data_IF_076676351097
#
_entry.id   IF_076676351097
#
_cell.length_a   1.000
_cell.length_b   1.000
_cell.length_c   1.000
_cell.angle_alpha   90.00
_cell.angle_beta   90.00
_cell.angle_gamma   90.00
#
_symmetry.space_group_name_H-M   'P 1'
#
loop_
_entity.id
_entity.type
_entity.pdbx_description
1 polymer ?
#
# COMPACT_ATOMS: atom_id res chain seq x y z
N UNK A 1 9.85 -44.19 35.64
CA UNK A 1 9.76 -44.31 37.43
C UNK A 1 10.12 -43.05 38.08
N UNK A 2 8.95 -42.03 38.20
CA UNK A 2 8.81 -41.38 39.64
C UNK A 2 7.88 -40.20 39.40
N UNK A 3 6.71 -40.54 39.88
CA UNK A 3 5.33 -39.61 40.35
C UNK A 3 5.62 -38.68 41.20
N UNK A 4 5.26 -37.79 41.06
CA UNK A 4 4.81 -36.99 41.83
C UNK A 4 3.45 -36.23 41.93
N UNK A 5 2.69 -36.47 43.24
CA UNK A 5 1.36 -35.96 42.87
C UNK A 5 1.69 -35.03 44.47
N UNK A 6 1.29 -33.72 44.09
CA UNK A 6 0.95 -33.05 45.59
C UNK A 6 -0.44 -32.60 45.46
N UNK A 7 -0.50 -32.45 46.29
CA UNK A 7 -2.28 -32.04 47.41
C UNK A 7 -2.99 -31.13 46.91
N UNK A 8 -4.37 -31.03 46.91
CA UNK A 8 -5.11 -29.78 47.48
C UNK A 8 -4.85 -29.58 48.91
N UNK A 9 -4.96 -28.12 49.32
CA UNK A 9 -5.72 -27.33 50.31
C UNK A 9 -6.45 -26.32 50.06
N UNK A 10 -7.35 -26.48 50.63
CA UNK A 10 -8.66 -26.04 51.15
C UNK A 10 -8.68 -25.57 52.45
N UNK A 11 -8.87 -23.90 52.59
CA UNK A 11 -9.49 -23.41 53.57
C UNK A 11 -10.99 -22.95 53.86
N UNK A 12 -11.83 -23.37 54.44
CA UNK A 12 -12.73 -21.98 54.70
C UNK A 12 -12.67 -21.88 55.87
N UNK A 13 -13.13 -20.49 55.92
CA UNK A 13 -13.04 -19.95 57.24
C UNK A 13 -14.61 -19.21 57.61
N UNK A 14 -15.56 -19.96 58.06
CA UNK A 14 -16.80 -19.13 58.77
C UNK A 14 -16.39 -18.44 59.93
N UNK A 15 -17.33 -17.18 60.10
CA UNK A 15 -17.44 -16.79 61.23
C UNK A 15 -18.62 -15.98 60.90
N UNK A 16 -19.43 -16.25 62.08
CA UNK A 16 -20.66 -15.95 62.60
C UNK A 16 -21.03 -14.31 63.04
N UNK A 17 -22.19 -13.67 62.65
CA UNK A 17 -23.06 -13.13 63.54
C UNK A 17 -22.77 -11.21 64.28
N UNK A 18 -23.66 -10.97 64.29
CA UNK A 18 -24.61 -10.03 64.89
C UNK A 18 -25.29 -9.01 64.09
N UNK A 19 -26.83 -9.30 64.89
CA UNK A 19 -28.12 -8.03 64.06
C UNK A 19 -27.36 -7.18 65.12
N UNK A 20 -28.00 -5.76 64.53
CA UNK A 20 -28.67 -4.42 65.58
C UNK A 20 -29.47 -3.70 64.78
N UNK A 21 -30.81 -3.36 64.70
CA UNK A 21 -31.81 -2.60 64.21
C UNK A 21 -31.82 -1.38 64.88
N UNK A 22 -31.67 -0.19 64.09
CA UNK A 22 -32.42 0.92 64.50
C UNK A 22 -32.39 1.44 63.22
N UNK A 23 -33.75 1.61 62.76
CA UNK A 23 -34.77 2.98 62.63
C UNK A 23 -34.37 4.19 61.60
N UNK A 24 -35.03 4.16 60.33
CA UNK A 24 -36.08 5.23 59.45
C UNK A 24 -35.76 6.58 60.01
N UNK A 25 -35.22 7.36 59.01
CA UNK A 25 -35.92 8.63 58.51
C UNK A 25 -35.42 8.47 57.21
N UNK A 26 -36.40 9.44 56.40
CA UNK A 26 -37.00 9.62 55.09
C UNK A 26 -36.16 10.63 54.47
N UNK A 27 -35.29 10.53 53.08
CA UNK A 27 -35.20 11.99 52.51
C UNK A 27 -34.07 11.37 51.16
N UNK A 28 -35.51 11.69 50.30
CA UNK A 28 -35.52 11.49 49.00
C UNK A 28 -34.25 12.55 48.87
N UNK A 29 -33.47 12.70 47.49
CA UNK A 29 -32.74 13.68 46.80
C UNK A 29 -32.39 12.47 45.16
N UNK A 30 -32.99 12.68 44.55
CA UNK A 30 -32.91 12.13 43.23
C UNK A 30 -31.63 12.63 42.54
N UNK A 31 -30.77 12.22 42.33
CA UNK A 31 -29.32 12.54 42.02
C UNK A 31 -28.97 11.77 40.56
N UNK A 32 -29.80 12.27 39.30
CA UNK A 32 -29.81 12.14 38.14
C UNK A 32 -28.26 11.98 37.74
N UNK A 33 -27.66 11.13 38.01
CA UNK A 33 -26.53 10.85 37.16
C UNK A 33 -26.53 10.95 35.64
N UNK A 34 -26.47 11.93 35.15
CA UNK A 34 -26.25 11.90 33.63
C UNK A 34 -25.08 11.42 33.34
N UNK A 35 -25.29 10.11 32.46
CA UNK A 35 -24.22 9.47 32.37
C UNK A 35 -24.12 9.53 30.90
N UNK A 36 -22.86 11.20 31.09
CA UNK A 36 -22.34 11.40 29.81
C UNK A 36 -21.34 10.44 28.89
N UNK A 37 -22.17 9.41 27.80
CA UNK A 37 -21.91 9.29 26.85
C UNK A 37 -20.54 9.89 26.04
N UNK A 38 -19.14 9.86 26.28
CA UNK A 38 -18.12 10.26 25.62
C UNK A 38 -19.30 9.67 24.17
N UNK A 39 -18.78 10.07 23.42
CA UNK A 39 -19.28 9.90 22.00
C UNK A 39 -18.08 9.83 21.47
N UNK A 40 -17.25 8.37 21.14
CA UNK A 40 -16.06 8.41 21.12
C UNK A 40 -15.77 8.61 19.25
N UNK A 41 -15.70 9.84 18.93
CA UNK A 41 -15.46 10.24 17.98
C UNK A 41 -14.80 9.18 16.98
N UNK A 42 -15.08 8.59 16.52
CA UNK A 42 -14.46 7.75 15.28
C UNK A 42 -13.94 8.44 14.36
N UNK A 43 -12.62 8.42 14.95
CA UNK A 43 -11.80 9.25 13.32
C UNK A 43 -11.64 8.39 11.91
N UNK A 44 -12.20 8.82 10.84
CA UNK A 44 -12.46 8.43 10.10
C UNK A 44 -11.46 8.10 9.58
N UNK A 45 -10.36 7.21 9.23
CA UNK A 45 -9.11 7.44 8.94
C UNK A 45 -9.05 7.93 7.16
N UNK A 46 -8.27 8.52 6.73
CA UNK A 46 -8.15 8.98 5.39
C UNK A 46 -7.84 7.79 4.39
N UNK A 47 -8.74 8.57 3.31
CA UNK A 47 -8.26 7.43 2.48
C UNK A 47 -7.35 7.74 1.47
N UNK A 48 -6.89 8.53 1.83
CA UNK A 48 -5.29 9.36 1.21
C UNK A 48 -4.34 9.99 2.22
N UNK A 49 -3.72 9.62 2.89
CA UNK A 49 -2.19 10.12 3.94
C UNK A 49 -1.48 10.81 2.93
N UNK A 50 -1.24 12.32 3.01
CA UNK A 50 -0.09 12.84 2.23
C UNK A 50 0.70 13.34 3.17
N UNK A 51 2.07 12.64 2.92
CA UNK A 51 3.52 13.08 3.75
C UNK A 51 3.99 14.09 2.88
N UNK A 52 4.64 14.85 3.08
CA UNK A 52 5.62 16.09 2.12
C UNK A 52 6.91 16.08 2.83
N UNK A 53 7.92 15.48 2.01
CA UNK A 53 9.44 15.76 3.00
C UNK A 53 10.37 17.02 2.14
N UNK A 54 10.43 18.07 2.58
CA UNK A 54 11.34 18.94 1.64
C UNK A 54 12.73 18.81 1.89
N UNK A 55 12.87 18.15 3.15
CA UNK A 55 14.54 18.03 2.96
C UNK A 55 14.74 16.81 2.38
N UNK A 56 14.06 16.04 2.31
CA UNK A 56 14.43 14.51 0.94
C UNK A 56 14.15 15.23 -0.21
N UNK A 57 13.42 16.05 -0.43
CA UNK A 57 12.27 16.33 -1.61
C UNK A 57 11.51 15.46 -2.37
N UNK A 58 10.51 14.73 -0.93
CA UNK A 58 9.71 13.44 -1.55
C UNK A 58 8.28 13.85 -1.09
N UNK A 59 7.31 13.21 -2.14
CA UNK A 59 5.89 13.18 -1.44
C UNK A 59 5.64 11.73 -1.15
N UNK A 60 5.09 11.43 -0.01
CA UNK A 60 4.83 10.05 0.50
C UNK A 60 3.28 9.76 0.23
N UNK A 61 2.35 9.00 -0.60
CA UNK A 61 1.24 9.06 -0.35
C UNK A 61 0.55 7.70 -0.11
N UNK A 62 -0.11 7.37 1.12
CA UNK A 62 0.26 5.98 2.32
C UNK A 62 -2.06 6.08 1.12
N UNK A 63 -1.85 5.12 0.22
CA UNK A 63 -3.45 5.04 0.20
C UNK A 63 -4.17 4.15 1.46
N UNK A 64 -5.47 4.25 1.86
CA UNK A 64 -6.23 3.01 2.29
C UNK A 64 -7.13 2.68 1.49
N UNK A 65 -6.86 1.41 1.31
CA UNK A 65 -7.21 0.47 0.32
C UNK A 65 -7.64 -0.78 1.35
N UNK A 66 -8.51 -1.34 0.39
CA UNK A 66 -8.90 -3.15 0.38
C UNK A 66 -8.72 -4.01 -1.10
N UNK A 67 -8.26 -3.60 -1.91
CA UNK A 67 -8.26 -4.27 -3.06
C UNK A 67 -6.67 -3.32 -3.91
N UNK A 68 -6.22 -3.92 -4.60
CA UNK A 68 -5.10 -3.47 -5.48
C UNK A 68 -5.31 -4.40 -6.84
N UNK A 69 -5.28 -3.64 -8.33
CA UNK A 69 -5.40 -4.72 -8.96
C UNK A 69 -3.89 -3.72 -10.07
N UNK A 70 -3.76 -4.46 -11.02
CA UNK A 70 -3.31 -4.23 -12.23
C UNK A 70 -4.06 -3.90 -13.44
N UNK A 71 -4.41 -2.98 -14.03
CA UNK A 71 -5.30 -2.72 -14.50
C UNK A 71 -4.42 -2.60 -15.85
N UNK A 72 -5.23 -3.39 -17.15
CA UNK A 72 -4.29 -3.17 -18.40
C UNK A 72 -5.25 -2.63 -19.32
N UNK A 73 -4.54 -1.69 -19.82
CA UNK A 73 -5.30 -0.56 -21.43
C UNK A 73 -5.57 0.54 -20.89
N UNK A 74 -6.70 0.64 -20.84
CA UNK A 74 -7.26 2.24 -20.48
C UNK A 74 -7.20 1.96 -19.54
N UNK A 75 -7.12 3.59 -18.16
CA UNK A 75 -7.12 4.00 -17.45
C UNK A 75 -8.32 3.87 -16.91
N UNK A 76 -8.08 3.28 -15.16
CA UNK A 76 -9.56 3.22 -15.04
C UNK A 76 -10.54 4.83 -14.90
N UNK A 77 -12.05 4.99 -14.89
CA UNK A 77 -12.50 5.94 -15.30
C UNK A 77 -11.90 6.99 -13.55
N UNK A 78 -11.90 8.29 -14.11
CA UNK A 78 -11.60 9.50 -13.38
C UNK A 78 -13.00 9.49 -12.34
N UNK A 79 -14.27 8.97 -12.74
CA UNK A 79 -15.70 9.30 -12.22
C UNK A 79 -15.90 8.22 -11.13
N UNK A 80 -15.31 6.43 -11.03
CA UNK A 80 -15.12 5.74 -10.41
C UNK A 80 -14.49 6.17 -9.09
N UNK A 81 -15.64 6.51 -8.18
CA UNK A 81 -15.31 6.94 -6.61
C UNK A 81 -14.66 5.76 -6.03
N UNK A 82 -14.55 4.42 -5.83
CA UNK A 82 -13.95 3.49 -5.47
C UNK A 82 -12.39 3.64 -5.65
N UNK A 83 -12.09 3.99 -7.12
CA UNK A 83 -10.49 4.63 -6.94
C UNK A 83 -10.12 5.68 -6.40
N UNK A 84 -8.95 5.35 -5.47
CA UNK A 84 -8.39 6.04 -4.20
C UNK A 84 -6.88 6.48 -4.77
N UNK A 85 -6.06 5.91 -5.48
CA UNK A 85 -4.79 5.80 -6.23
C UNK A 85 -4.88 5.38 -7.78
N UNK A 86 -4.26 5.97 -8.77
CA UNK A 86 -4.17 5.48 -9.70
C UNK A 86 -2.70 6.04 -10.30
N UNK A 87 -1.41 5.24 -10.87
CA UNK A 87 -0.15 5.55 -11.47
C UNK A 87 -0.13 4.25 -12.78
N UNK A 88 0.65 4.78 -13.37
CA UNK A 88 1.66 3.75 -14.31
C UNK A 88 2.71 3.05 -13.38
N UNK A 89 2.75 1.47 -14.18
CA UNK A 89 3.00 0.64 -12.80
C UNK A 89 4.60 0.11 -13.78
N UNK A 90 4.32 -0.63 -14.51
CA UNK A 90 5.12 -1.85 -15.42
C UNK A 90 5.65 -0.53 -16.30
N UNK A 91 7.08 -0.98 -17.16
CA UNK A 91 7.37 -0.32 -18.03
C UNK A 91 6.30 -1.72 -19.49
N UNK A 92 6.61 -0.33 -19.96
CA UNK A 92 5.53 -0.56 -21.75
C UNK A 92 6.60 -1.54 -22.60
N UNK A 93 5.61 -2.61 -23.31
CA UNK A 93 6.19 -2.73 -24.46
C UNK A 93 6.68 -1.49 -25.66
N UNK A 94 6.15 -0.96 -25.47
CA UNK A 94 6.81 0.28 -26.80
C UNK A 94 8.15 0.20 -26.16
N UNK A 95 8.33 0.41 -25.39
CA UNK A 95 10.20 0.73 -25.36
C UNK A 95 11.32 -0.35 -26.07
N UNK A 96 10.36 -1.42 -25.67
CA UNK A 96 11.18 -2.70 -26.70
C UNK A 96 11.17 -2.89 -27.87
N UNK A 97 9.45 -2.05 -28.89
CA UNK A 97 8.87 -2.22 -29.77
C UNK A 97 8.34 -3.56 -30.06
N UNK A 98 7.95 -4.01 -28.80
CA UNK A 98 7.34 -5.46 -28.86
C UNK A 98 6.38 -5.89 -27.74
N UNK A 99 4.69 -5.68 -28.43
CA UNK A 99 3.79 -5.68 -27.66
C UNK A 99 3.17 -7.15 -26.80
N UNK A 100 3.18 -7.29 -25.54
CA UNK A 100 2.62 -8.35 -24.83
C UNK A 100 1.27 -7.88 -24.10
N UNK A 101 0.77 -8.75 -23.77
CA UNK A 101 -0.93 -8.52 -22.87
C UNK A 101 -0.87 -7.37 -22.28
N UNK A 102 -1.74 -6.16 -22.44
CA UNK A 102 -1.61 -5.23 -21.84
C UNK A 102 -0.73 -3.86 -21.79
N UNK A 103 0.12 -4.39 -23.24
CA UNK A 103 1.29 -3.32 -23.37
C UNK A 103 2.31 -3.61 -22.36
N UNK A 104 2.43 -4.32 -21.55
CA UNK A 104 4.25 -4.76 -20.34
C UNK A 104 4.74 -5.50 -20.56
N UNK A 105 5.95 -4.90 -20.81
CA UNK A 105 7.19 -5.40 -21.31
C UNK A 105 7.56 -6.48 -20.58
N UNK A 106 6.94 -6.89 -18.97
CA UNK A 106 7.47 -7.96 -18.35
C UNK A 106 6.40 -8.75 -18.23
N UNK A 107 7.00 -10.12 -17.33
CA UNK A 107 5.82 -11.48 -16.43
C UNK A 107 4.56 -9.97 -15.93
N UNK A 108 3.56 -10.64 -16.27
CA UNK A 108 2.59 -10.02 -15.19
C UNK A 108 1.22 -10.85 -14.96
N UNK A 109 0.52 -10.70 -13.86
CA UNK A 109 -0.54 -10.76 -13.36
C UNK A 109 -1.96 -9.84 -13.47
N UNK A 110 -2.79 -10.25 -14.44
CA UNK A 110 -3.84 -8.87 -13.81
C UNK A 110 -5.41 -9.91 -14.27
N UNK A 111 -5.80 -9.35 -13.43
CA UNK A 111 -7.88 -10.04 -13.46
C UNK A 111 -7.24 -11.67 -12.95
N UNK A 112 -6.58 -11.69 -11.92
CA UNK A 112 -6.11 -12.74 -11.35
C UNK A 112 -5.41 -14.44 -12.59
N UNK A 113 -4.98 -13.70 -13.55
CA UNK A 113 -4.34 -14.10 -14.82
C UNK A 113 -2.91 -13.91 -15.30
N UNK A 114 -1.96 -14.62 -14.96
CA UNK A 114 -0.72 -14.79 -15.64
C UNK A 114 -0.41 -14.72 -16.60
N UNK A 115 0.10 -13.63 -17.66
CA UNK A 115 0.68 -13.48 -18.10
C UNK A 115 2.23 -13.03 -18.91
N UNK A 116 2.87 -14.59 -19.32
CA UNK A 116 4.18 -14.20 -20.06
C UNK A 116 4.18 -12.86 -20.92
N UNK A 117 5.81 -11.85 -19.79
CA UNK A 117 6.03 -10.83 -21.02
C UNK A 117 7.73 -11.13 -21.44
N UNK A 118 7.75 -10.35 -22.38
CA UNK A 118 9.35 -10.28 -22.52
C UNK A 118 10.23 -10.31 -21.73
N UNK A 119 11.63 -10.67 -21.99
CA UNK A 119 12.57 -10.71 -21.12
C UNK A 119 13.15 -9.40 -20.89
N UNK A 120 13.38 -8.37 -19.69
CA UNK A 120 13.75 -7.21 -19.93
C UNK A 120 14.55 -7.20 -18.38
N UNK A 121 16.04 -7.16 -18.78
CA UNK A 121 16.88 -7.06 -17.86
C UNK A 121 16.95 -5.88 -16.68
N UNK A 122 16.32 -5.17 -16.81
CA UNK A 122 16.06 -4.35 -15.72
C UNK A 122 14.79 -4.82 -15.04
N UNK A 123 13.90 -5.91 -15.06
CA UNK A 123 12.86 -6.30 -14.37
C UNK A 123 13.55 -7.36 -13.56
N UNK A 124 14.29 -6.76 -12.21
CA UNK A 124 15.13 -7.51 -11.43
C UNK A 124 14.51 -7.72 -10.05
N UNK A 125 13.47 -7.69 -9.85
CA UNK A 125 11.92 -8.19 -8.88
C UNK A 125 10.38 -7.93 -8.98
N UNK A 126 9.97 -8.22 -8.65
CA UNK A 126 8.18 -8.21 -8.60
C UNK A 126 7.54 -7.79 -7.34
N UNK A 127 6.15 -7.05 -7.66
CA UNK A 127 5.69 -6.96 -5.98
C UNK A 127 4.36 -7.71 -6.93
N UNK A 128 3.18 -8.02 -5.65
CA UNK A 128 2.18 -9.06 -5.77
C UNK A 128 1.17 -8.71 -5.01
N UNK A 129 0.14 -8.63 -5.13
CA UNK A 129 -0.89 -8.38 -4.11
C UNK A 129 -2.21 -9.87 -4.24
N UNK A 130 -2.47 -10.73 -2.94
CA UNK A 130 -3.34 -11.80 -3.04
C UNK A 130 -3.49 -11.65 -1.74
N UNK A 131 -5.03 -12.68 -1.86
CA UNK A 131 -5.44 -12.23 -0.15
C UNK A 131 -5.45 -11.14 1.07
N UNK A 132 -5.51 -9.82 0.46
CA UNK A 132 -5.21 -8.89 1.07
C UNK A 132 -3.88 -8.71 1.95
N UNK A 133 -3.05 -9.50 1.08
CA UNK A 133 -0.98 -9.46 1.18
C UNK A 133 -0.38 -8.97 0.06
N UNK A 134 -0.10 -7.79 0.14
CA UNK A 134 1.51 -7.72 -0.46
C UNK A 134 3.05 -8.51 -0.11
N UNK A 135 3.48 -8.81 -1.34
CA UNK A 135 4.91 -9.31 -1.08
C UNK A 135 5.70 -8.34 -2.29
N UNK A 136 7.21 -7.84 -2.14
CA UNK A 136 7.96 -7.81 -2.68
C UNK A 136 9.47 -8.65 -3.34
N UNK A 137 9.60 -9.11 -4.23
CA UNK A 137 10.67 -10.37 -4.72
C UNK A 137 11.72 -10.25 -5.42
N UNK A 138 12.56 -10.64 -4.99
CA UNK A 138 13.80 -10.19 -5.71
C UNK A 138 14.15 -11.64 -6.53
N UNK A 139 14.63 -11.17 -8.23
CA UNK A 139 15.37 -12.62 -8.62
C UNK A 139 14.03 -13.40 -9.16
N UNK A 140 13.37 -14.30 -8.28
CA UNK A 140 12.75 -15.37 -9.29
C UNK A 140 10.77 -14.93 -9.39
N UNK A 141 10.78 -13.89 -10.38
CA UNK A 141 9.58 -13.05 -9.94
C UNK A 141 8.20 -14.15 -10.88
N UNK A 142 8.56 -14.84 -11.67
CA UNK A 142 7.64 -15.78 -12.10
C UNK A 142 6.83 -16.36 -11.50
N UNK A 143 8.04 -16.99 -10.43
CA UNK A 143 7.01 -18.45 -9.56
C UNK A 143 6.13 -17.64 -8.71
N UNK A 144 6.44 -16.41 -8.09
CA UNK A 144 5.74 -15.33 -7.32
C UNK A 144 4.57 -14.68 -8.04
N UNK A 145 4.38 -14.74 -9.18
CA UNK A 145 3.51 -13.75 -10.29
C UNK A 145 2.55 -15.28 -10.53
N UNK A 146 2.87 -15.63 -10.62
CA UNK A 146 2.26 -17.60 -10.93
C UNK A 146 1.53 -17.82 -9.88
N UNK A 147 2.17 -17.76 -8.13
CA UNK A 147 1.34 -17.57 -6.79
C UNK A 147 0.40 -17.00 -6.98
N UNK A 148 0.49 -15.70 -7.17
CA UNK A 148 -0.51 -14.38 -7.11
C UNK A 148 -1.52 -15.16 -7.76
N UNK A 149 -1.37 -15.43 -9.30
CA UNK A 149 -2.36 -15.80 -10.11
C UNK A 149 -3.25 -16.84 -9.16
N UNK A 150 -2.84 -18.12 -9.01
CA UNK A 150 -3.49 -19.17 -8.85
C UNK A 150 -4.15 -18.75 -7.71
N UNK A 151 -4.25 -17.42 -6.57
CA UNK A 151 -4.82 -17.34 -5.43
C UNK A 151 -5.95 -15.87 -6.36
N UNK A 152 -6.27 -15.83 -7.26
CA UNK A 152 -6.89 -14.60 -8.03
C UNK A 152 -6.28 -13.04 -7.60
N UNK A 153 -4.89 -13.39 -7.77
CA UNK A 153 -4.27 -11.82 -7.35
C UNK A 153 -3.79 -11.23 -8.91
N UNK A 154 -2.62 -10.00 -8.51
CA UNK A 154 -2.80 -9.39 -9.16
C UNK A 154 -1.26 -9.25 -8.94
N UNK A 155 -0.20 -8.49 -9.52
CA UNK A 155 1.05 -8.22 -9.59
C UNK A 155 2.26 -7.92 -10.88
N UNK A 156 3.22 -7.71 -10.90
CA UNK A 156 4.30 -6.94 -12.19
C UNK A 156 5.80 -7.45 -11.57
N UNK A 157 6.47 -7.54 -12.75
CA UNK A 157 7.62 -7.34 -12.94
C UNK A 157 8.52 -5.66 -12.84
N UNK A 158 9.19 -5.83 -11.85
CA UNK A 158 9.95 -3.93 -12.30
C UNK A 158 11.64 -4.39 -11.94
N UNK A 159 11.78 -3.28 -12.19
CA UNK A 159 13.31 -2.76 -11.12
C UNK A 159 13.17 -2.62 -9.87
N UNK A 160 13.74 -3.95 -9.12
CA UNK A 160 13.70 -3.08 -7.46
C UNK A 160 15.11 -2.14 -7.17
N UNK A 161 14.52 -1.47 -6.36
CA UNK A 161 15.42 -0.41 -6.30
C UNK A 161 15.92 -0.79 -4.46
N UNK A 162 15.25 -0.74 -3.85
CA UNK A 162 15.65 -1.67 -2.48
C UNK A 162 14.92 -2.76 -2.44
N UNK A 163 15.62 -3.43 -1.39
CA UNK A 163 15.34 -4.86 -1.07
C UNK A 163 15.78 -5.13 0.76
N UNK A 164 14.74 -5.29 1.40
CA UNK A 164 15.11 -5.08 2.92
C UNK A 164 15.67 -4.41 3.09
N UNK A 165 15.85 -2.98 2.90
CA UNK A 165 16.56 -1.87 3.29
C UNK A 165 17.96 -1.44 2.74
N UNK A 166 17.99 -2.49 1.41
CA UNK A 166 19.49 -2.80 0.90
C UNK A 166 18.98 -2.61 -0.39
N UNK A 167 19.99 -1.24 -0.95
CA UNK A 167 19.83 -0.61 -1.85
C UNK A 167 20.46 -1.65 -3.24
N UNK A 168 19.72 -2.15 -4.20
CA UNK A 168 20.12 -2.84 -5.41
C UNK A 168 20.61 -1.93 -6.27
N UNK A 169 21.35 -2.68 -7.66
CA UNK A 169 22.39 -2.05 -8.35
C UNK A 169 21.52 -1.54 -9.16
N UNK A 170 22.22 -0.63 -9.23
CA UNK A 170 21.22 1.03 -10.32
C UNK A 170 21.29 0.20 -12.08
N UNK A 171 19.63 0.96 -12.21
CA UNK A 171 19.54 0.11 -13.77
C UNK A 171 19.69 1.10 -14.42
N UNK A 172 19.81 2.62 -13.74
CA UNK A 172 19.81 3.91 -14.24
C UNK A 172 21.44 4.65 -14.30
N UNK A 173 22.12 5.17 -15.39
CA UNK A 173 23.30 6.02 -15.14
C UNK A 173 22.96 6.79 -14.05
N UNK A 174 23.95 6.51 -12.88
CA UNK A 174 24.34 7.83 -11.69
C UNK A 174 24.25 9.15 -12.81
N UNK A 175 23.27 10.03 -11.84
CA UNK A 175 23.37 11.42 -12.43
C UNK A 175 22.20 11.48 -13.70
N UNK A 176 21.89 10.66 -14.21
CA UNK A 176 20.73 10.33 -14.95
C UNK A 176 19.18 11.63 -14.34
N UNK A 177 18.52 12.55 -14.51
CA UNK A 177 17.77 13.21 -14.14
C UNK A 177 16.99 13.47 -14.48
N UNK A 178 15.88 12.77 -13.80
CA UNK A 178 14.28 12.86 -14.38
C UNK A 178 13.23 12.87 -13.24
N UNK A 179 12.05 12.90 -12.90
CA UNK A 179 11.04 12.49 -12.12
C UNK A 179 11.26 11.32 -11.28
N UNK A 180 11.01 10.69 -10.41
CA UNK A 180 10.63 9.50 -10.02
C UNK A 180 9.82 8.93 -9.01
N UNK A 181 9.06 7.46 -9.35
CA UNK A 181 7.70 7.11 -8.76
C UNK A 181 8.61 5.41 -8.18
N UNK A 182 7.87 5.46 -6.90
CA UNK A 182 8.72 3.82 -6.89
C UNK A 182 7.22 3.64 -5.78
N UNK A 183 7.17 2.33 -5.75
CA UNK A 183 6.16 1.41 -4.79
C UNK A 183 7.29 1.15 -3.71
N UNK A 184 6.46 1.31 -2.86
CA UNK A 184 7.42 1.07 -1.45
C UNK A 184 6.60 0.68 0.02
N UNK A 185 7.59 -0.24 0.59
CA UNK A 185 6.94 -0.15 1.88
C UNK A 185 7.82 0.19 3.14
N UNK A 186 7.03 1.08 3.76
CA UNK A 186 7.70 2.38 4.70
C UNK A 186 6.94 1.40 5.97
N UNK A 187 7.60 1.38 7.52
CA UNK A 187 7.18 1.43 8.10
C UNK A 187 6.02 0.00 8.69
N UNK A 188 5.91 -1.06 7.03
CA UNK A 188 4.91 -2.23 7.04
C UNK A 188 3.88 -1.21 6.64
N UNK A 189 3.71 -0.04 5.92
CA UNK A 189 2.86 0.66 5.09
C UNK A 189 3.09 0.33 3.62
N UNK A 190 2.05 0.45 3.10
CA UNK A 190 2.51 0.05 1.83
C UNK A 190 2.13 1.61 1.19
N UNK A 191 3.24 2.50 0.56
CA UNK A 191 2.89 3.44 -0.21
C UNK A 191 3.40 4.00 -1.59
N UNK A 192 3.62 5.08 -2.40
CA UNK A 192 3.94 5.43 -3.20
C UNK A 192 4.49 6.73 -2.81
N UNK A 193 5.90 6.89 -3.21
CA UNK A 193 7.01 7.96 -3.24
C UNK A 193 7.06 8.48 -4.29
N UNK A 194 7.00 9.57 -4.53
CA UNK A 194 7.73 10.74 -5.59
C UNK A 194 8.75 11.97 -5.29
N UNK A 195 9.86 11.38 -6.57
CA UNK A 195 10.32 13.08 -5.93
C UNK A 195 9.27 14.29 -6.14
N UNK A 196 9.49 15.15 -5.66
CA UNK A 196 8.85 16.58 -5.89
C UNK A 196 9.40 16.98 -7.39
N UNK A 197 10.78 17.03 -7.97
CA UNK A 197 10.58 17.68 -8.71
C UNK A 197 12.07 16.73 -9.46
N UNK A 198 12.36 17.41 -10.63
CA UNK A 198 13.63 16.56 -11.66
C UNK A 198 15.07 16.32 -10.61
N UNK A 199 15.24 14.93 -9.99
CA UNK A 199 16.62 14.90 -9.13
C UNK A 199 17.30 14.12 -9.67
N UNK A 200 18.23 14.11 -9.33
CA UNK A 200 19.39 12.70 -9.71
C UNK A 200 18.94 11.01 -8.91
N UNK A 201 19.13 10.50 -10.00
CA UNK A 201 18.91 8.79 -9.39
C UNK A 201 19.15 8.45 -8.36
N UNK A 202 20.25 8.46 -8.51
CA UNK A 202 21.32 8.24 -7.13
C UNK A 202 21.09 8.97 -5.60
N UNK A 203 20.84 10.59 -6.29
CA UNK A 203 20.00 11.11 -5.34
C UNK A 203 18.23 10.71 -4.55
N UNK A 204 17.98 10.49 -5.56
CA UNK A 204 16.51 10.11 -5.47
C UNK A 204 16.33 8.35 -4.09
N UNK A 205 17.30 7.69 -4.86
CA UNK A 205 17.74 6.34 -4.32
C UNK A 205 18.15 6.94 -3.02
N UNK A 206 19.14 7.48 -2.73
CA UNK A 206 19.80 7.64 -1.20
C UNK A 206 18.32 7.94 -0.22
N UNK A 207 17.79 9.37 -1.13
CA UNK A 207 16.55 9.81 -0.02
C UNK A 207 15.66 8.58 0.02
N UNK A 208 15.39 7.39 -0.30
CA UNK A 208 14.64 6.55 0.23
C UNK A 208 14.92 5.46 0.79
N UNK A 209 16.27 5.27 1.29
CA UNK A 209 17.05 5.05 2.05
C UNK A 209 17.01 5.34 3.18
N UNK A 210 17.49 6.51 3.36
CA UNK A 210 17.64 7.90 4.56
C UNK A 210 15.96 7.71 4.86
N UNK A 211 15.05 7.56 4.83
CA UNK A 211 13.75 7.62 4.98
C UNK A 211 13.57 6.26 5.88
N UNK A 212 14.14 4.60 5.68
CA UNK A 212 14.02 4.16 6.38
C UNK A 212 13.32 3.15 4.90
N UNK A 213 13.33 3.01 4.06
CA UNK A 213 12.18 2.65 2.85
C UNK A 213 12.62 0.89 2.90
N UNK A 214 12.05 0.27 3.84
CA UNK A 214 12.17 -1.19 3.30
C UNK A 214 12.30 -2.23 1.83
N UNK A 215 11.36 -1.96 1.27
CA UNK A 215 11.49 -2.80 -0.06
C UNK A 215 10.95 -1.17 -1.01
N UNK A 216 11.31 -1.14 -2.07
CA UNK A 216 11.21 -0.09 -3.63
C UNK A 216 11.41 -0.68 -4.34
N UNK A 217 10.20 -0.84 -5.84
CA UNK A 217 10.16 -1.20 -6.92
C UNK A 217 9.69 0.14 -7.37
N UNK A 218 10.38 0.30 -9.02
CA UNK A 218 10.52 1.40 -9.66
C UNK A 218 9.42 1.21 -10.54
N UNK A 219 8.41 2.40 -10.52
CA UNK A 219 7.26 2.66 -11.42
C UNK A 219 7.36 3.26 -12.68
N UNK A 220 6.98 3.08 -13.78
CA UNK A 220 7.60 3.84 -14.92
C UNK A 220 6.78 5.09 -14.91
N UNK A 221 8.03 5.93 -15.10
CA UNK A 221 7.55 7.43 -15.46
C UNK A 221 7.97 8.04 -16.50
N UNK A 222 8.03 7.28 -16.96
CA UNK A 222 8.78 7.33 -18.78
C UNK A 222 7.88 8.76 -19.35
N UNK A 223 8.31 9.99 -19.97
CA UNK A 223 8.14 11.10 -20.72
C UNK A 223 6.85 10.89 -21.79
N UNK A 224 5.65 11.50 -21.27
CA UNK A 224 4.16 10.96 -22.22
C UNK A 224 3.63 9.78 -21.29
N UNK A 225 3.91 9.29 -20.05
CA UNK A 225 3.60 7.78 -19.47
C UNK A 225 3.44 7.99 -17.94
N UNK A 226 4.07 9.70 -17.60
CA UNK A 226 3.23 9.82 -15.95
C UNK A 226 2.21 9.98 -15.16
N UNK A 227 1.23 9.84 -16.59
CA UNK A 227 0.01 10.12 -15.67
C UNK A 227 -0.64 9.72 -14.42
N UNK A 228 -0.99 10.16 -13.35
CA UNK A 228 -1.62 9.58 -12.28
C UNK A 228 -2.77 10.83 -11.64
N UNK A 229 -3.46 9.57 -10.66
CA UNK A 229 -4.37 10.64 -9.89
C UNK A 229 -4.36 10.24 -8.46
N UNK A 230 -4.91 10.78 -7.54
CA UNK A 230 -5.51 10.60 -6.35
C UNK A 230 -7.39 11.17 -5.68
N UNK A 231 -7.87 10.23 -5.06
CA UNK A 231 -8.65 11.13 -4.26
C UNK A 231 -8.61 11.61 -2.41
N UNK A 232 -9.29 12.20 -2.14
CA UNK A 232 -9.26 12.86 -0.81
C UNK A 232 -10.48 12.12 -0.05
N UNK A 233 -10.77 12.36 0.83
CA UNK A 233 -11.81 11.67 1.87
C UNK A 233 -12.82 12.66 1.87
N UNK A 234 -12.84 13.70 1.12
CA UNK A 234 -13.83 14.27 0.94
C UNK A 234 -14.61 14.29 -0.78
N UNK A 235 -13.46 12.97 -1.13
CA UNK A 235 -13.88 12.61 -2.31
C UNK A 235 -12.98 13.67 -3.95
N UNK A 236 -12.43 14.39 -3.31
CA UNK A 236 -11.74 15.43 -4.68
C UNK A 236 -11.00 14.17 -5.27
N UNK A 237 -10.54 14.73 -6.47
CA UNK A 237 -9.85 14.09 -7.36
C UNK A 237 -8.51 15.35 -7.68
N UNK A 238 -7.61 14.69 -7.15
CA UNK A 238 -6.11 15.67 -7.24
C UNK A 238 -4.87 14.99 -9.00
N UNK A 239 -4.96 15.33 -9.77
CA UNK A 239 -3.96 14.81 -10.85
C UNK A 239 -2.78 15.34 -10.10
N UNK A 240 -1.72 14.19 -10.01
CA UNK A 240 -0.33 14.79 -10.18
C UNK A 240 0.30 14.83 -10.99
N UNK A 241 0.07 14.55 -12.30
CA UNK A 241 0.95 14.63 -13.74
C UNK A 241 -0.24 14.80 -14.56
N UNK A 242 0.10 15.75 -15.25
CA UNK A 242 -0.71 16.37 -16.32
C UNK A 242 -0.01 15.69 -17.33
N UNK A 243 -0.51 14.29 -18.15
CA UNK A 243 0.54 13.95 -19.25
C UNK A 243 -0.67 13.96 -20.99
N UNK A 244 -0.35 13.94 -21.82
CA UNK A 244 -1.00 13.71 -22.89
C UNK A 244 -1.87 12.43 -22.90
N UNK A 245 -1.79 11.19 -21.73
CA UNK A 245 -2.00 10.38 -21.12
C UNK A 245 -3.55 10.39 -21.39
N UNK A 246 -4.44 11.65 -21.45
CA UNK A 246 -5.71 11.76 -21.76
C UNK A 246 -6.34 11.66 -22.79
N UNK A 247 -5.73 11.22 -23.98
CA UNK A 247 -6.32 10.70 -25.16
C UNK A 247 -7.12 9.71 -24.64
N UNK A 248 -8.27 9.25 -25.28
CA UNK A 248 -8.72 8.29 -25.51
C UNK A 248 -8.02 7.13 -25.63
N UNK A 249 -7.15 7.47 -26.89
CA UNK A 249 -6.22 6.32 -26.71
C UNK A 249 -5.00 5.67 -26.36
N UNK A 250 -4.31 6.35 -25.08
CA UNK A 250 -4.02 6.29 -24.58
C UNK A 250 -3.79 4.70 -23.57
N UNK A 251 -3.08 3.36 -23.70
CA UNK A 251 -3.22 2.77 -23.42
C UNK A 251 -1.78 1.92 -23.11
N UNK A 252 -1.77 1.78 -21.39
CA UNK A 252 -0.56 1.07 -20.92
C UNK A 252 -1.06 0.25 -19.52
N UNK A 253 -0.26 0.33 -18.48
CA UNK A 253 -1.14 -0.69 -17.41
C UNK A 253 -0.63 0.40 -16.27
N UNK A 254 -1.61 -0.19 -15.59
CA UNK A 254 -1.76 0.82 -14.56
C UNK A 254 -2.17 0.19 -12.91
N UNK A 255 -1.32 0.14 -11.70
CA UNK A 255 -1.34 0.36 -10.45
C UNK A 255 -2.54 1.22 -9.89
N UNK A 256 -3.45 0.56 -9.40
CA UNK A 256 -4.89 0.73 -9.28
C UNK A 256 -5.13 0.30 -7.71
N UNK A 257 -5.45 1.28 -6.44
CA UNK A 257 -5.90 1.35 -5.37
C UNK A 257 -7.20 1.21 -5.03
N UNK A 258 -8.01 0.48 -4.90
CA UNK A 258 -9.64 0.48 -4.66
C UNK A 258 -9.84 0.64 -3.26
N UNK A 259 -11.11 1.39 -2.87
CA UNK A 259 -11.52 1.52 -1.48
C UNK A 259 -12.91 1.52 -1.53
N UNK A 260 -13.82 -0.14 -1.04
CA UNK A 260 -14.81 -0.28 -1.14
C UNK A 260 -15.71 0.91 -0.20
N UNK A 261 -17.16 1.56 -0.93
CA UNK A 261 -17.93 2.21 -0.82
C UNK A 261 -18.71 1.65 0.23
N UNK A 262 -18.77 1.98 1.55
CA UNK A 262 -20.10 1.13 2.43
C UNK A 262 -21.03 2.03 2.55
#
# INVERSE_FOLDING_TARGET
MKKIVFTLALFAVMCCGQRTKATQETQDIQATQETKMETKTITEIPRMEIVSDDTLGLNIYYPDFDRIDLVCGKMPAEEDSTVIFCCEAAFTGQLLKEFSHGNIAGDHVSGGEYFKGYTCRVNTGCFTFADGKWGFFLNDHKTELKRAAEKGGMGFGQNMVIFNGIVQSFFRKAGSSYEYRTLCELNGRLCIVDSKKVVRYDEYVKALSRMGVKYALYLDMGAGWNYSYYRTNDGSLHTLHLSPAQSSDYRTNWLTFYKSIY
#
